data_IF_638852851754
#
_entry.id   IF_638852851754
#
_cell.length_a   1.000
_cell.length_b   1.000
_cell.length_c   1.000
_cell.angle_alpha   90.00
_cell.angle_beta   90.00
_cell.angle_gamma   90.00
#
_symmetry.space_group_name_H-M   'P 1'
#
loop_
_entity.id
_entity.type
_entity.pdbx_description
1 polymer ?
#
# COMPACT_ATOMS: atom_id res chain seq x y z
N UNK A 1 -12.81 24.01 -1.74
CA UNK A 1 -12.35 23.03 -0.11
C UNK A 1 -12.24 21.85 -0.64
N UNK A 2 -11.10 21.62 -0.30
CA UNK A 2 -10.48 20.13 -0.68
C UNK A 2 -10.97 19.16 0.85
N UNK A 3 -11.89 18.68 0.93
CA UNK A 3 -12.04 17.31 1.57
C UNK A 3 -10.87 16.76 1.52
N UNK A 4 -10.18 16.01 2.51
CA UNK A 4 -9.33 14.86 2.84
C UNK A 4 -9.97 14.00 2.94
N UNK A 5 -9.22 13.31 1.72
CA UNK A 5 -9.62 11.47 1.81
C UNK A 5 -8.61 11.13 1.92
N UNK A 6 -8.97 9.61 2.33
CA UNK A 6 -7.65 8.27 2.21
C UNK A 6 -8.18 6.96 1.32
N UNK A 7 -8.17 6.32 1.07
CA UNK A 7 -8.76 5.23 0.09
C UNK A 7 -7.33 4.12 0.38
N UNK A 8 -8.30 2.58 0.86
CA UNK A 8 -7.27 1.45 0.39
C UNK A 8 -8.27 0.66 -0.50
N UNK A 9 -7.58 -1.15 -0.72
CA UNK A 9 -8.52 -1.55 -1.72
C UNK A 9 -8.23 -2.73 -0.97
N UNK A 10 -9.18 -3.85 -1.01
CA UNK A 10 -9.05 -5.49 -1.45
C UNK A 10 -8.89 -6.15 -2.52
N UNK A 11 -9.21 -7.05 -2.42
CA UNK A 11 -9.15 -8.06 -4.14
C UNK A 11 -10.46 -7.50 -4.92
N UNK A 12 -11.50 -7.78 -4.02
CA UNK A 12 -12.98 -7.41 -4.30
C UNK A 12 -13.13 -6.10 -4.15
N UNK A 13 -12.88 -5.17 -3.71
CA UNK A 13 -13.23 -4.30 -2.79
C UNK A 13 -12.24 -2.93 -2.93
N UNK A 14 -13.10 -1.46 -2.42
CA UNK A 14 -12.63 -0.21 -2.72
C UNK A 14 -13.25 0.17 -1.38
N UNK A 15 -12.24 1.03 -0.64
CA UNK A 15 -13.12 1.27 0.76
C UNK A 15 -12.42 2.67 0.83
N UNK A 16 -13.27 3.89 0.91
CA UNK A 16 -12.83 5.45 0.56
C UNK A 16 -13.46 6.03 1.49
N UNK A 17 -12.33 6.67 2.45
CA UNK A 17 -12.49 7.48 3.82
C UNK A 17 -12.62 8.69 3.87
N UNK A 18 -13.76 9.58 3.86
CA UNK A 18 -13.52 11.09 3.60
C UNK A 18 -13.73 11.90 5.18
N UNK A 19 -12.68 12.37 5.13
CA UNK A 19 -12.53 13.07 6.29
C UNK A 19 -13.30 14.20 6.70
N UNK A 20 -14.53 14.49 7.11
CA UNK A 20 -15.38 15.70 7.67
C UNK A 20 -15.98 15.54 9.30
N UNK A 21 -15.50 17.00 9.82
CA UNK A 21 -16.34 16.71 11.09
C UNK A 21 -18.18 17.17 11.50
N UNK A 22 -18.41 16.98 12.22
CA UNK A 22 -20.01 17.37 12.39
C UNK A 22 -20.57 16.46 11.34
N UNK A 23 -20.43 15.68 11.35
CA UNK A 23 -21.57 14.76 10.58
C UNK A 23 -22.88 14.37 10.91
N UNK A 24 -24.01 14.31 10.98
CA UNK A 24 -25.02 12.97 11.32
C UNK A 24 -25.34 12.20 9.99
N UNK A 25 -25.61 10.93 10.55
CA UNK A 25 -25.98 10.55 9.64
C UNK A 25 -27.39 10.43 8.49
N UNK A 26 -28.37 11.30 9.01
CA UNK A 26 -29.20 12.09 8.19
C UNK A 26 -28.67 12.90 7.45
N UNK A 27 -27.62 13.64 7.36
CA UNK A 27 -27.43 14.93 7.00
C UNK A 27 -26.59 14.77 5.85
N UNK A 28 -26.30 13.61 5.56
CA UNK A 28 -25.28 12.91 4.67
C UNK A 28 -25.99 12.18 3.38
N UNK A 29 -26.12 12.03 1.96
CA UNK A 29 -26.61 11.31 0.93
C UNK A 29 -25.43 11.22 0.34
N UNK A 30 -25.60 9.78 0.25
CA UNK A 30 -24.48 8.79 -1.29
C UNK A 30 -24.85 8.47 -2.53
N UNK A 31 -24.66 8.89 -3.41
CA UNK A 31 -25.10 8.11 -4.53
C UNK A 31 -23.90 7.50 -5.19
N UNK A 32 -24.05 6.36 -5.52
CA UNK A 32 -23.12 5.41 -6.43
C UNK A 32 -23.65 4.91 -7.79
N UNK A 33 -22.69 5.26 -8.78
CA UNK A 33 -23.37 5.11 -10.52
C UNK A 33 -21.93 4.09 -10.39
N UNK A 34 -22.17 3.11 -11.65
CA UNK A 34 -21.42 2.93 -12.32
C UNK A 34 -19.25 3.25 -12.48
N UNK A 35 -19.38 4.07 -12.32
CA UNK A 35 -17.98 4.66 -11.99
C UNK A 35 -17.87 6.46 -11.58
N UNK A 36 -18.89 6.80 -11.20
CA UNK A 36 -18.46 7.97 -9.91
C UNK A 36 -19.86 7.86 -8.61
N UNK A 37 -19.07 8.63 -7.80
CA UNK A 37 -19.35 8.37 -6.36
C UNK A 37 -19.80 10.05 -6.26
N UNK A 38 -20.79 10.54 -5.77
CA UNK A 38 -21.32 11.34 -5.86
C UNK A 38 -21.55 11.66 -3.87
N UNK A 39 -20.78 12.72 -2.98
CA UNK A 39 -21.54 12.93 -1.81
C UNK A 39 -22.03 13.92 -1.98
N UNK A 40 -22.98 14.20 -1.54
CA UNK A 40 -24.55 15.22 -0.93
C UNK A 40 -24.53 15.48 0.49
N UNK A 41 -24.44 16.69 0.95
CA UNK A 41 -25.06 16.95 2.25
C UNK A 41 -26.07 17.83 1.90
N UNK A 42 -27.39 16.85 2.91
CA UNK A 42 -28.30 17.62 3.03
C UNK A 42 -28.82 18.59 4.26
N UNK A 43 -28.67 19.93 3.58
CA UNK A 43 -28.53 21.07 3.99
C UNK A 43 -30.34 21.77 3.96
N UNK A 44 -31.14 22.17 4.85
CA UNK A 44 -32.30 22.78 4.89
C UNK A 44 -32.34 24.02 3.82
N UNK A 45 -31.46 24.49 3.16
CA UNK A 45 -31.42 25.62 2.35
C UNK A 45 -31.43 24.38 0.76
N UNK A 46 -31.31 23.49 0.76
CA UNK A 46 -30.80 22.23 -0.29
C UNK A 46 -29.59 21.34 -0.12
N UNK A 47 -29.93 20.26 -1.08
CA UNK A 47 -28.69 19.12 -1.22
C UNK A 47 -27.17 20.29 -1.83
N UNK A 48 -25.96 20.34 -1.05
CA UNK A 48 -24.28 20.92 -1.59
C UNK A 48 -23.83 19.33 -2.07
N UNK A 49 -23.38 19.25 -2.84
CA UNK A 49 -22.47 18.51 -3.74
C UNK A 49 -21.34 18.34 -2.64
N UNK A 50 -20.62 18.11 -2.02
CA UNK A 50 -19.71 17.62 -1.27
C UNK A 50 -18.22 17.19 -1.88
N UNK A 51 -18.33 16.08 -2.33
CA UNK A 51 -17.39 16.07 -3.52
C UNK A 51 -17.84 14.50 -4.22
N UNK A 52 -17.23 14.91 -5.50
CA UNK A 52 -17.28 13.48 -6.51
C UNK A 52 -16.24 12.70 -6.46
N UNK A 53 -15.92 11.93 -6.97
CA UNK A 53 -15.02 11.06 -7.12
C UNK A 53 -15.47 10.36 -8.27
N UNK A 54 -14.80 10.49 -9.71
CA UNK A 54 -14.62 9.39 -10.74
C UNK A 54 -13.56 8.63 -11.20
N UNK A 55 -14.19 7.12 -10.58
CA UNK A 55 -13.58 5.93 -10.31
C UNK A 55 -12.81 5.63 -11.27
N UNK A 56 -11.75 5.23 -11.57
CA UNK A 56 -10.76 4.49 -12.58
C UNK A 56 -11.05 3.43 -12.84
N UNK A 57 -11.85 2.83 -12.35
CA UNK A 57 -12.80 1.62 -12.77
C UNK A 57 -14.31 1.52 -12.61
N UNK A 58 -14.77 0.77 -12.96
CA UNK A 58 -16.01 0.43 -12.47
C UNK A 58 -16.41 -0.39 -11.61
N UNK A 59 -17.35 -0.08 -10.83
CA UNK A 59 -18.20 -0.56 -9.29
C UNK A 59 -19.65 -1.41 -9.40
N UNK A 60 -19.80 -2.09 -9.03
CA UNK A 60 -21.33 -2.46 -8.96
C UNK A 60 -22.34 -1.84 -7.56
N UNK A 61 -22.95 -0.78 -8.53
CA UNK A 61 -23.65 -0.17 -7.35
C UNK A 61 -24.64 -0.33 -6.34
N UNK A 62 -25.38 -1.85 -6.74
CA UNK A 62 -26.29 -2.39 -5.60
C UNK A 62 -25.84 -3.00 -4.56
N UNK A 63 -24.28 -3.26 -4.77
CA UNK A 63 -23.73 -3.82 -3.68
C UNK A 63 -22.36 -2.47 -2.95
N UNK A 64 -22.70 -1.54 -3.19
CA UNK A 64 -21.71 -0.18 -2.71
C UNK A 64 -22.61 0.03 -1.48
N UNK A 65 -21.60 0.19 -0.25
CA UNK A 65 -22.48 0.73 0.96
C UNK A 65 -21.80 1.95 1.81
N UNK A 66 -22.39 3.00 2.47
CA UNK A 66 -21.83 3.66 3.19
C UNK A 66 -21.89 3.93 4.80
N UNK A 67 -21.34 4.06 5.51
CA UNK A 67 -21.20 4.67 6.41
C UNK A 67 -20.84 5.98 7.26
N UNK A 68 -21.31 6.39 7.75
CA UNK A 68 -21.29 7.79 8.12
C UNK A 68 -21.01 7.96 9.78
N UNK A 69 -20.31 8.39 10.07
CA UNK A 69 -19.26 9.07 11.27
C UNK A 69 -19.16 10.05 11.63
N UNK A 70 -18.84 10.82 13.20
CA UNK A 70 -19.55 12.05 12.94
C UNK A 70 -17.78 13.23 12.64
N UNK A 71 -16.93 12.05 12.50
CA UNK A 71 -15.24 12.32 11.92
C UNK A 71 -14.77 12.11 10.40
N UNK A 72 -16.11 11.42 9.88
CA UNK A 72 -15.63 10.37 8.25
C UNK A 72 -16.84 9.74 8.46
N UNK A 73 -16.89 9.55 6.66
CA UNK A 73 -17.52 9.09 5.72
C UNK A 73 -17.35 7.82 5.09
N UNK A 74 -17.07 6.59 5.72
CA UNK A 74 -16.43 5.77 4.68
C UNK A 74 -17.70 4.77 4.01
N UNK A 75 -16.65 5.21 2.49
CA UNK A 75 -17.77 4.42 1.50
C UNK A 75 -16.86 2.99 1.16
N UNK A 76 -17.90 2.00 0.59
CA UNK A 76 -17.46 0.80 0.43
C UNK A 76 -18.03 0.54 -0.82
N UNK A 77 -17.06 0.09 -1.91
CA UNK A 77 -17.47 0.58 -3.31
C UNK A 77 -17.18 -1.39 -3.46
N UNK A 78 -17.84 -2.12 -4.39
CA UNK A 78 -17.64 -3.59 -5.16
C UNK A 78 -16.93 -3.26 -6.24
N UNK A 79 -16.40 -3.54 -6.44
CA UNK A 79 -15.36 -4.01 -7.51
C UNK A 79 -16.30 -4.56 -8.84
N UNK A 80 -16.76 -4.32 -9.89
CA UNK A 80 -17.21 -5.40 -11.28
C UNK A 80 -15.61 -6.20 -11.37
N UNK A 81 -14.48 -5.85 -11.98
CA UNK A 81 -13.60 -6.95 -12.21
C UNK A 81 -12.31 -6.87 -10.93
N UNK A 82 -12.16 -7.77 -10.77
CA UNK A 82 -11.07 -8.24 -9.63
C UNK A 82 -9.36 -7.46 -10.16
N UNK A 83 -9.46 -6.48 -10.52
CA UNK A 83 -8.56 -5.53 -10.56
C UNK A 83 -8.14 -4.96 -9.81
N UNK A 84 -6.46 -4.80 -9.54
CA UNK A 84 -6.19 -3.82 -8.72
C UNK A 84 -5.93 -2.52 -9.13
N UNK A 85 -6.47 -1.80 -8.45
CA UNK A 85 -6.54 -0.30 -8.88
C UNK A 85 -5.21 0.42 -8.37
N UNK A 86 -4.28 1.19 -9.59
CA UNK A 86 -3.47 1.99 -9.51
C UNK A 86 -3.53 3.40 -8.47
N UNK A 87 -4.27 3.49 -9.25
CA UNK A 87 -5.35 5.25 -9.36
C UNK A 87 -7.08 5.01 -8.13
N UNK A 88 -7.01 5.87 -7.68
CA UNK A 88 -8.78 6.02 -7.26
C UNK A 88 -9.56 6.95 -8.37
N UNK A 89 -8.99 7.99 -8.61
CA UNK A 89 -9.57 8.82 -9.82
C UNK A 89 -8.92 8.71 -11.13
N UNK A 90 -9.57 8.60 -12.58
CA UNK A 90 -9.48 8.94 -13.07
C UNK A 90 -9.20 10.43 -13.72
N UNK A 91 -7.88 11.03 -14.27
CA UNK A 91 -7.14 12.22 -14.54
C UNK A 91 -8.29 12.46 -15.46
N UNK A 92 -9.57 13.43 -15.30
CA UNK A 92 -10.19 14.32 -16.43
C UNK A 92 -9.20 15.50 -16.52
N UNK A 93 -8.85 15.67 -17.09
CA UNK A 93 -7.58 16.96 -17.75
C UNK A 93 -9.18 17.50 -18.27
N UNK A 94 -9.89 18.63 -17.60
CA UNK A 94 -10.53 19.11 -17.68
C UNK A 94 -9.94 20.10 -19.05
N UNK A 95 -10.29 19.74 -20.50
CA UNK A 95 -10.42 20.14 -21.70
C UNK A 95 -10.77 19.62 -23.27
N UNK A 96 -11.65 18.95 -24.00
CA UNK A 96 -11.58 19.05 -25.11
C UNK A 96 -12.00 17.48 -25.43
N UNK A 97 -12.67 17.17 -25.96
CA UNK A 97 -13.14 15.86 -26.99
C UNK A 97 -12.03 15.87 -27.98
N UNK A 98 -11.32 14.62 -27.77
CA UNK A 98 -10.70 14.19 -29.29
C UNK A 98 -10.92 12.76 -28.99
N UNK A 99 -10.92 11.97 -29.76
CA UNK A 99 -11.77 10.09 -30.28
C UNK A 99 -9.70 9.99 -30.23
N UNK A 100 -10.26 8.24 -29.88
CA UNK A 100 -9.49 7.43 -30.78
C UNK A 100 -7.65 7.33 -30.77
N UNK A 101 -7.55 6.13 -30.92
CA UNK A 101 -6.53 5.07 -31.26
C UNK A 101 -4.86 5.65 -30.79
N UNK A 102 -4.44 4.99 -30.56
CA UNK A 102 -3.00 3.74 -30.58
C UNK A 102 -1.67 4.47 -30.43
N UNK A 103 -0.97 3.66 -29.76
CA UNK A 103 0.55 3.34 -30.00
C UNK A 103 1.64 4.05 -29.57
N UNK A 104 2.69 3.78 -28.68
CA UNK A 104 3.76 3.79 -28.38
C UNK A 104 5.24 4.85 -28.66
N UNK A 105 6.08 4.89 -27.88
CA UNK A 105 7.31 5.06 -27.60
C UNK A 105 7.44 6.37 -27.00
N UNK A 106 8.08 6.90 -25.75
CA UNK A 106 8.88 8.17 -25.43
C UNK A 106 8.97 8.52 -24.07
N UNK A 107 9.97 7.45 -23.34
CA UNK A 107 10.31 7.79 -22.27
C UNK A 107 10.16 9.12 -21.61
N UNK A 108 9.69 9.77 -20.45
CA UNK A 108 10.03 10.92 -19.96
C UNK A 108 9.59 11.12 -18.99
N UNK A 109 10.74 10.87 -18.06
CA UNK A 109 10.73 10.91 -16.71
C UNK A 109 9.64 12.15 -16.02
N UNK A 110 8.81 11.71 -15.52
CA UNK A 110 7.68 13.31 -14.89
C UNK A 110 8.20 12.50 -13.27
N UNK A 111 8.75 13.35 -12.56
CA UNK A 111 9.12 13.29 -11.12
C UNK A 111 8.00 13.37 -10.62
N UNK A 112 7.15 12.60 -9.51
CA UNK A 112 5.94 12.72 -8.44
C UNK A 112 5.94 13.35 -7.67
N UNK A 113 6.26 15.26 -7.78
CA UNK A 113 6.39 15.57 -6.78
C UNK A 113 5.32 15.67 -6.05
N UNK A 114 4.96 14.39 -4.80
CA UNK A 114 4.13 14.69 -3.73
C UNK A 114 4.21 15.67 -2.74
N UNK A 115 3.94 16.67 -2.33
CA UNK A 115 3.68 17.66 -1.18
C UNK A 115 3.90 16.96 -0.01
N UNK A 116 5.06 16.25 0.73
CA UNK A 116 5.36 16.01 1.74
C UNK A 116 5.08 17.09 2.60
N UNK A 117 5.08 17.05 4.03
CA UNK A 117 4.52 17.84 5.04
C UNK A 117 5.82 17.76 5.77
N UNK A 118 7.43 17.09 5.47
CA UNK A 118 8.49 17.26 6.42
C UNK A 118 9.56 17.74 5.64
N UNK A 119 10.01 18.32 7.14
CA UNK A 119 11.58 19.85 6.48
C UNK A 119 12.60 19.03 6.72
N UNK A 120 12.83 18.11 6.03
CA UNK A 120 13.92 17.21 5.67
C UNK A 120 13.40 16.18 4.05
N UNK A 121 14.33 16.79 2.93
CA UNK A 121 14.02 16.12 1.98
C UNK A 121 15.34 15.06 1.80
N UNK A 122 15.23 14.14 1.44
CA UNK A 122 15.85 12.88 1.26
C UNK A 122 16.24 12.55 -0.07
N UNK A 123 17.62 12.83 -0.36
CA UNK A 123 18.13 12.63 -1.65
C UNK A 123 17.76 11.21 -2.11
N UNK A 124 17.11 10.87 -2.76
CA UNK A 124 16.97 9.23 -3.26
C UNK A 124 17.75 9.24 -4.73
N UNK A 125 18.27 10.33 -5.22
CA UNK A 125 19.32 10.21 -6.17
C UNK A 125 20.23 9.61 -5.89
N UNK A 126 20.70 9.90 -4.77
CA UNK A 126 21.83 9.07 -4.13
C UNK A 126 22.32 7.71 -4.33
N UNK A 127 20.90 7.02 -3.66
CA UNK A 127 21.05 5.83 -3.80
C UNK A 127 21.44 4.84 -4.82
N UNK A 128 19.87 5.44 -6.07
CA UNK A 128 20.29 4.73 -7.54
C UNK A 128 21.41 4.60 -8.09
N UNK A 129 22.77 5.72 -7.09
CA UNK A 129 24.04 5.52 -7.83
C UNK A 129 24.70 4.55 -7.44
N UNK A 130 24.37 4.07 -6.10
CA UNK A 130 25.41 3.18 -5.23
C UNK A 130 24.61 1.63 -5.47
N UNK A 131 23.24 1.57 -5.84
CA UNK A 131 23.03 0.49 -6.05
C UNK A 131 23.09 -0.14 -7.74
N UNK A 132 23.38 0.52 -8.25
CA UNK A 132 24.39 0.17 -9.45
C UNK A 132 26.00 -0.35 -9.89
N UNK A 133 26.44 -0.03 -8.78
CA UNK A 133 28.05 -0.65 -8.38
C UNK A 133 28.05 -2.07 -7.86
N UNK A 134 26.19 -2.51 -7.42
CA UNK A 134 26.24 -3.82 -6.31
C UNK A 134 25.39 -4.55 -7.80
N UNK A 135 26.76 -4.89 -8.22
CA UNK A 135 26.50 -5.58 -9.50
C UNK A 135 26.70 -7.39 -8.37
N UNK A 136 25.60 -7.52 -7.99
CA UNK A 136 25.41 -8.73 -7.17
C UNK A 136 24.01 -9.39 -7.33
N UNK A 137 23.64 -10.50 -7.71
CA UNK A 137 22.90 -11.70 -8.10
C UNK A 137 22.30 -11.97 -6.65
N UNK A 138 21.74 -11.00 -6.03
CA UNK A 138 21.39 -11.35 -4.50
C UNK A 138 19.83 -11.07 -4.36
N UNK A 139 18.79 -11.95 -4.30
CA UNK A 139 17.66 -12.18 -3.77
C UNK A 139 16.99 -11.03 -2.48
N UNK A 140 16.25 -9.94 -2.98
CA UNK A 140 15.76 -9.11 -2.42
C UNK A 140 15.71 -9.08 -0.60
N UNK A 141 15.76 -10.53 -0.62
CA UNK A 141 16.05 -11.27 0.94
C UNK A 141 17.31 -10.96 1.54
N UNK A 142 18.38 -11.11 0.63
CA UNK A 142 19.80 -10.95 0.65
C UNK A 142 20.25 -9.59 1.22
N UNK A 143 19.67 -8.81 0.08
CA UNK A 143 19.66 -7.36 0.38
C UNK A 143 19.71 -6.93 2.13
N UNK A 144 18.22 -7.30 2.18
CA UNK A 144 17.57 -7.06 3.33
C UNK A 144 18.27 -7.98 4.71
N UNK A 145 19.02 -8.91 4.37
CA UNK A 145 20.06 -9.91 5.69
C UNK A 145 21.32 -8.90 5.57
N UNK A 146 21.77 -8.44 4.70
CA UNK A 146 22.81 -7.96 4.70
C UNK A 146 22.98 -6.21 5.36
N UNK A 147 21.88 -5.53 5.07
CA UNK A 147 21.46 -4.71 5.76
C UNK A 147 21.50 -4.53 7.04
N UNK A 148 20.71 -5.16 7.36
CA UNK A 148 20.67 -5.92 8.80
C UNK A 148 22.09 -6.21 9.61
N UNK A 149 22.93 -7.10 8.97
CA UNK A 149 23.79 -7.49 9.43
C UNK A 149 24.92 -6.09 9.14
N UNK A 150 24.87 -5.31 8.42
CA UNK A 150 25.78 -3.99 8.78
C UNK A 150 25.53 -2.94 9.41
N UNK A 151 23.98 -2.90 9.94
CA UNK A 151 23.61 -1.83 11.07
C UNK A 151 23.32 -2.48 12.90
N UNK A 152 23.61 -3.82 12.45
CA UNK A 152 23.43 -4.37 14.06
C UNK A 152 24.67 -4.63 14.81
N UNK A 153 24.72 -4.69 15.85
CA UNK A 153 25.30 -4.38 17.13
C UNK A 153 26.51 -5.61 16.69
N UNK A 154 27.18 -6.10 17.57
CA UNK A 154 27.95 -7.25 17.56
C UNK A 154 27.61 -8.38 17.88
N UNK A 155 26.84 -8.32 18.90
CA UNK A 155 26.19 -9.47 19.53
C UNK A 155 25.08 -9.23 18.82
N UNK A 156 24.15 -8.64 18.26
CA UNK A 156 23.22 -9.10 16.87
C UNK A 156 23.56 -9.87 15.78
N UNK A 157 24.62 -9.70 15.27
CA UNK A 157 25.60 -10.05 14.00
C UNK A 157 26.16 -11.82 14.91
N UNK A 158 26.50 -12.05 16.03
CA UNK A 158 26.45 -13.05 16.48
C UNK A 158 25.69 -14.15 16.82
N UNK A 159 24.60 -13.54 17.42
CA UNK A 159 23.16 -14.12 17.26
C UNK A 159 22.59 -14.40 15.95
N UNK A 160 22.66 -13.68 14.58
CA UNK A 160 22.09 -14.21 13.41
C UNK A 160 23.32 -15.27 12.89
N UNK A 161 24.39 -15.41 12.74
CA UNK A 161 25.40 -16.36 12.17
C UNK A 161 24.92 -17.51 13.43
N UNK A 162 24.95 -17.42 14.72
CA UNK A 162 24.96 -18.65 14.96
C UNK A 162 23.34 -19.55 15.15
N UNK A 163 22.28 -18.34 14.94
CA UNK A 163 20.77 -18.86 14.64
C UNK A 163 20.64 -19.68 13.31
N UNK A 164 20.82 -18.66 12.44
CA UNK A 164 21.00 -19.35 10.96
C UNK A 164 21.66 -20.60 10.94
N UNK A 165 23.30 -20.83 11.68
CA UNK A 165 24.18 -22.15 11.57
C UNK A 165 23.27 -23.22 12.23
N UNK A 166 22.56 -23.01 13.66
CA UNK A 166 22.01 -24.26 14.22
C UNK A 166 20.88 -24.23 13.84
N UNK A 167 20.05 -23.60 12.93
CA UNK A 167 19.16 -23.79 12.22
C UNK A 167 18.85 -24.36 10.82
N UNK A 168 20.12 -24.03 9.97
CA UNK A 168 20.40 -24.77 8.77
C UNK A 168 20.11 -23.33 7.73
N UNK A 169 19.65 -22.28 8.35
CA UNK A 169 19.39 -21.55 7.00
C UNK A 169 17.63 -21.46 7.38
N UNK A 170 16.99 -21.89 8.21
CA UNK A 170 15.74 -21.73 8.10
C UNK A 170 15.14 -20.41 9.52
N UNK A 171 15.55 -20.35 10.50
CA UNK A 171 15.39 -19.71 11.34
C UNK A 171 16.67 -18.65 11.34
N UNK A 172 16.25 -17.20 11.46
CA UNK A 172 17.18 -15.61 11.92
C UNK A 172 16.73 -15.26 13.30
N UNK A 173 17.28 -15.39 14.11
CA UNK A 173 16.81 -14.74 15.41
C UNK A 173 18.31 -13.41 15.78
N UNK A 174 17.79 -12.37 15.93
CA UNK A 174 18.58 -11.25 16.18
C UNK A 174 19.11 -11.09 17.55
N UNK A 175 18.17 -11.68 18.71
CA UNK A 175 18.22 -11.68 20.09
C UNK A 175 19.46 -12.50 20.60
N UNK A 176 20.48 -11.91 20.79
CA UNK A 176 21.97 -12.91 21.45
C UNK A 176 21.69 -13.22 23.06
N UNK A 177 20.36 -12.72 23.69
CA UNK A 177 20.18 -13.33 24.72
C UNK A 177 19.68 -14.44 25.41
N UNK A 178 18.83 -14.96 23.40
CA UNK A 178 17.97 -16.66 23.63
C UNK A 178 18.75 -17.07 23.23
N UNK A 179 19.32 -17.06 21.98
CA UNK A 179 20.30 -17.92 20.84
C UNK A 179 21.43 -18.46 21.83
N UNK A 180 22.12 -17.39 22.64
CA UNK A 180 23.14 -17.40 23.15
C UNK A 180 23.02 -19.26 24.37
N UNK A 181 21.93 -19.13 24.91
CA UNK A 181 21.16 -19.94 25.86
C UNK A 181 20.99 -21.44 25.78
N UNK A 182 20.16 -20.97 24.91
CA UNK A 182 18.81 -22.32 23.83
C UNK A 182 19.88 -22.82 22.31
N UNK A 183 19.25 -23.80 22.08
CA UNK A 183 19.85 -23.77 20.81
C UNK A 183 18.27 -24.09 19.23
N UNK A 184 18.62 -22.78 18.50
CA UNK A 184 17.91 -22.68 17.53
C UNK A 184 16.93 -23.61 16.53
N UNK A 185 15.55 -24.42 17.12
CA UNK A 185 15.52 -25.50 16.67
C UNK A 185 15.17 -25.35 15.04
N UNK A 186 15.32 -26.16 14.08
CA UNK A 186 14.81 -25.81 12.96
C UNK A 186 13.41 -26.23 12.56
N UNK A 187 12.98 -24.98 11.71
CA UNK A 187 11.59 -24.85 11.73
C UNK A 187 11.21 -24.63 10.05
N UNK A 188 10.75 -26.03 9.14
CA UNK A 188 11.05 -25.77 7.90
C UNK A 188 9.89 -25.25 7.59
N UNK A 189 9.54 -24.20 6.20
CA UNK A 189 8.80 -23.70 5.76
C UNK A 189 7.20 -24.71 6.06
N UNK A 190 5.90 -23.70 5.89
CA UNK A 190 4.78 -25.07 5.39
C UNK A 190 5.07 -25.65 4.46
N UNK A 191 4.58 -27.09 4.66
CA UNK A 191 4.54 -27.89 3.13
C UNK A 191 5.95 -28.80 3.21
N UNK A 192 7.02 -28.96 4.09
CA UNK A 192 8.21 -29.46 4.06
C UNK A 192 8.39 -30.12 5.35
N UNK A 193 8.29 -31.39 5.30
CA UNK A 193 8.87 -32.35 6.55
C UNK A 193 10.26 -32.74 6.38
N UNK A 194 10.96 -32.27 7.47
CA UNK A 194 12.73 -32.67 7.47
C UNK A 194 12.73 -34.08 7.68
N UNK A 195 13.04 -34.72 6.86
CA UNK A 195 13.67 -36.53 7.32
C UNK A 195 15.22 -36.21 7.30
N UNK A 196 15.38 -36.60 8.75
CA UNK A 196 16.79 -36.93 9.02
C UNK A 196 17.04 -38.42 9.11
N UNK A 197 18.09 -38.57 7.98
CA UNK A 197 18.80 -39.74 7.85
C UNK A 197 20.02 -40.25 8.26
N UNK A 198 19.78 -40.75 9.04
CA UNK A 198 21.55 -41.50 10.10
C UNK A 198 21.69 -42.65 8.47
N UNK A 199 23.18 -42.02 8.54
CA UNK A 199 24.08 -43.21 8.00
C UNK A 199 24.60 -44.18 9.01
#
# INVERSE_FOLDING_TARGET
MDLKFDWYQSDREVCINCFRKNLNASDVKVSFEAQDVSIFLLAPSGDELLRRFHLAHPVLPEHCTYRVSPVKIELRLRKVTETKWNELELEVSQDGIKDSASSIDGISKIAHTYPSSSKVAHDWSKLEKEAAEIEDDGDPLNKLFQNIYADASDETRRAMIKSFTESGGTVLSTNWKEVGKEKVEMKPPDGMEYKKYEI
#
